data_IF_895802416312
#
_entry.id   IF_895802416312
#
_cell.length_a   1.000
_cell.length_b   1.000
_cell.length_c   1.000
_cell.angle_alpha   90.00
_cell.angle_beta   90.00
_cell.angle_gamma   90.00
#
_symmetry.space_group_name_H-M   'P 1'
#
loop_
_entity.id
_entity.type
_entity.pdbx_description
1 polymer ?
#
# COMPACT_ATOMS: atom_id res chain seq x y z
N UNK A 1 -17.97 8.89 -7.00
CA UNK A 1 -17.68 9.07 -5.55
C UNK A 1 -17.64 10.81 -5.44
N UNK A 2 -17.86 11.60 -4.82
CA UNK A 2 -18.05 13.00 -4.47
C UNK A 2 -16.51 13.42 -3.73
N UNK A 3 -15.65 13.16 -3.42
CA UNK A 3 -14.54 13.06 -2.45
C UNK A 3 -13.13 12.87 -2.75
N UNK A 4 -13.27 13.36 -4.83
CA UNK A 4 -11.63 13.42 -5.78
C UNK A 4 -11.88 12.43 -6.84
N UNK A 5 -10.77 12.64 -7.54
CA UNK A 5 -10.37 11.95 -8.65
C UNK A 5 -10.19 10.28 -8.49
N UNK A 6 -10.88 9.01 -9.21
CA UNK A 6 -10.72 7.49 -8.74
C UNK A 6 -10.47 7.43 -10.28
N UNK A 7 -8.63 7.23 -10.32
CA UNK A 7 -8.35 6.60 -11.71
C UNK A 7 -8.32 4.73 -11.70
N UNK A 8 -8.95 4.53 -12.00
CA UNK A 8 -9.25 3.19 -12.47
C UNK A 8 -8.22 2.63 -13.16
N UNK A 9 -7.24 2.10 -12.58
CA UNK A 9 -5.81 0.95 -13.27
C UNK A 9 -5.92 -0.39 -13.44
N UNK A 10 -5.68 -1.26 -14.26
CA UNK A 10 -5.74 -2.74 -14.28
C UNK A 10 -4.52 -2.93 -13.92
N UNK A 11 -3.50 -2.64 -12.37
CA UNK A 11 -2.33 -2.97 -12.43
C UNK A 11 -1.95 -4.33 -11.99
N UNK A 12 -1.28 -4.82 -12.01
CA UNK A 12 -0.67 -6.05 -11.39
C UNK A 12 -0.22 -5.43 -9.87
N UNK A 13 -0.34 -6.70 -9.02
CA UNK A 13 0.26 -5.99 -8.20
C UNK A 13 1.67 -6.93 -7.62
N UNK A 14 1.88 -7.30 -8.17
CA UNK A 14 3.45 -8.12 -8.90
C UNK A 14 4.39 -7.15 -9.41
N UNK A 15 3.86 -5.43 -9.47
CA UNK A 15 4.58 -4.68 -10.45
C UNK A 15 5.83 -4.32 -9.71
N UNK A 16 7.02 -3.76 -9.98
CA UNK A 16 8.37 -3.18 -9.42
C UNK A 16 7.83 -2.14 -8.72
N UNK A 17 7.97 -2.30 -7.44
CA UNK A 17 7.72 -1.22 -6.16
C UNK A 17 8.47 -0.01 -6.37
N UNK A 18 9.82 0.39 -7.52
CA UNK A 18 9.98 1.51 -8.39
C UNK A 18 8.92 2.18 -8.33
N UNK A 19 8.48 1.56 -9.39
CA UNK A 19 7.50 2.29 -10.38
C UNK A 19 5.89 2.64 -9.71
N UNK A 20 6.19 1.87 -8.34
CA UNK A 20 4.95 2.40 -7.04
C UNK A 20 5.38 3.68 -6.49
N UNK A 21 6.29 3.40 -6.26
CA UNK A 21 7.15 5.21 -5.67
C UNK A 21 6.83 5.88 -6.33
N UNK A 22 7.16 6.16 -7.63
CA UNK A 22 7.25 6.82 -8.51
C UNK A 22 5.85 7.56 -8.75
N UNK A 23 4.78 6.86 -9.12
CA UNK A 23 3.71 7.36 -9.19
C UNK A 23 3.33 7.65 -7.86
N UNK A 24 3.20 7.08 -7.03
CA UNK A 24 2.83 7.39 -5.56
C UNK A 24 3.54 9.47 -5.35
N UNK A 25 4.65 9.12 -5.69
CA UNK A 25 5.97 10.93 -5.24
C UNK A 25 4.54 11.52 -6.40
N UNK A 26 4.73 10.85 -7.79
CA UNK A 26 4.12 12.46 -8.82
C UNK A 26 2.96 13.42 -8.23
N UNK A 27 1.84 12.74 -7.41
CA UNK A 27 0.90 13.38 -6.88
C UNK A 27 1.52 14.19 -5.99
N UNK A 28 2.19 14.21 -5.19
CA UNK A 28 2.57 15.54 -4.11
C UNK A 28 3.51 16.35 -5.08
N UNK A 29 4.45 15.51 -5.76
CA UNK A 29 5.30 16.83 -6.90
C UNK A 29 4.46 17.28 -7.46
N UNK A 30 3.41 17.40 -8.38
CA UNK A 30 2.83 17.93 -8.93
C UNK A 30 1.84 19.11 -8.35
N UNK A 31 1.66 18.64 -7.28
CA UNK A 31 0.89 19.70 -6.09
C UNK A 31 1.97 20.94 -5.43
N UNK A 32 2.97 20.68 -5.19
CA UNK A 32 4.02 21.07 -5.16
C UNK A 32 4.16 22.48 -6.16
N UNK A 33 4.37 22.24 -7.71
CA UNK A 33 4.67 22.86 -9.20
C UNK A 33 3.51 23.66 -8.90
N UNK A 34 1.88 23.36 -8.75
CA UNK A 34 0.25 23.88 -8.97
C UNK A 34 0.91 25.08 -8.16
N UNK A 35 1.86 24.87 -6.67
CA UNK A 35 1.77 25.92 -5.71
C UNK A 35 2.58 26.88 -5.85
N UNK A 36 3.64 27.08 -6.84
CA UNK A 36 4.46 27.40 -7.31
C UNK A 36 3.78 28.88 -7.98
N UNK A 37 2.70 28.52 -8.36
CA UNK A 37 1.46 29.51 -9.61
C UNK A 37 0.72 30.23 -8.78
N UNK A 38 0.74 29.71 -7.39
CA UNK A 38 -0.66 30.70 -6.72
C UNK A 38 0.19 31.72 -5.47
N UNK A 39 -0.55 32.71 -6.23
CA UNK A 39 0.03 33.76 -5.35
C UNK A 39 -0.70 34.56 -4.53
N UNK A 40 -1.74 34.03 -4.26
CA UNK A 40 -2.86 34.33 -2.93
C UNK A 40 -2.31 33.55 -1.97
N UNK A 41 -2.10 34.38 -0.94
CA UNK A 41 -1.29 33.70 0.47
C UNK A 41 -2.06 32.91 1.36
N UNK A 42 -3.83 33.01 1.04
CA UNK A 42 -4.83 32.38 1.62
C UNK A 42 -4.93 31.03 0.87
N UNK A 43 -5.36 31.04 0.03
CA UNK A 43 -5.03 29.75 -1.18
C UNK A 43 -3.80 29.08 -0.92
N UNK A 44 -2.60 29.77 -1.20
CA UNK A 44 -1.14 28.69 -0.81
C UNK A 44 -1.83 27.92 0.25
N UNK A 45 -1.79 28.44 1.64
CA UNK A 45 -1.93 27.64 3.00
C UNK A 45 -3.24 26.88 2.69
N UNK A 46 -3.71 26.47 2.09
CA UNK A 46 -5.26 25.66 2.18
C UNK A 46 -4.55 24.68 0.96
N UNK A 47 -3.55 24.70 0.06
CA UNK A 47 -2.97 24.25 -0.47
C UNK A 47 -1.86 23.25 -0.16
N UNK A 48 -1.08 23.97 0.80
CA UNK A 48 -0.02 22.97 1.50
C UNK A 48 -0.61 22.53 2.22
N UNK A 49 -2.03 22.62 3.48
CA UNK A 49 -2.44 21.90 4.34
C UNK A 49 -2.83 20.76 3.74
N UNK A 50 -3.40 20.64 2.56
CA UNK A 50 -4.34 19.75 1.19
C UNK A 50 -3.26 19.02 1.26
N UNK A 51 -1.55 19.33 0.87
CA UNK A 51 -0.76 18.32 0.88
C UNK A 51 -0.03 17.66 1.73
N UNK A 52 -0.13 18.33 2.88
CA UNK A 52 0.13 17.53 4.35
C UNK A 52 -0.67 16.87 4.44
N UNK A 53 -1.63 16.98 4.14
CA UNK A 53 -3.10 15.95 4.66
C UNK A 53 -3.01 14.30 3.84
N UNK A 54 -2.25 15.07 2.35
CA UNK A 54 -2.10 13.60 1.92
C UNK A 54 -0.88 12.88 1.84
N UNK A 55 -0.16 13.19 2.79
CA UNK A 55 1.15 12.88 3.10
C UNK A 55 0.99 12.31 4.13
N UNK A 56 0.46 12.11 5.05
CA UNK A 56 -0.02 11.41 6.37
C UNK A 56 -0.11 9.81 6.28
N UNK A 57 0.42 9.43 6.61
CA UNK A 57 0.25 7.36 6.38
C UNK A 57 -0.81 6.87 6.95
N UNK A 58 -2.09 6.95 6.09
CA UNK A 58 -3.45 6.77 6.76
C UNK A 58 -3.84 6.19 5.73
N UNK A 59 -4.45 4.97 5.03
CA UNK A 59 -4.86 4.51 4.15
C UNK A 59 -6.08 5.30 3.91
N UNK A 60 -6.59 5.66 2.72
CA UNK A 60 -5.98 5.39 1.22
C UNK A 60 -4.89 6.29 0.53
N UNK A 61 -4.60 7.44 2.02
CA UNK A 61 -3.91 8.77 1.65
C UNK A 61 -2.51 8.11 0.61
N UNK A 62 -2.28 9.14 -0.30
CA UNK A 62 -0.71 9.07 -0.78
C UNK A 62 0.52 8.92 0.15
N UNK A 63 0.47 9.27 1.25
CA UNK A 63 1.64 8.99 2.53
C UNK A 63 1.34 7.41 2.43
N UNK A 64 0.23 7.04 2.82
CA UNK A 64 0.07 5.44 3.01
C UNK A 64 0.68 4.31 2.27
N UNK A 65 0.76 5.07 0.97
CA UNK A 65 1.39 4.02 -0.17
C UNK A 65 2.78 4.18 -0.83
N UNK A 66 3.20 5.61 -0.35
CA UNK A 66 4.77 5.74 0.22
C UNK A 66 5.64 4.57 0.85
N UNK A 67 5.18 4.73 2.17
CA UNK A 67 5.21 4.17 3.35
C UNK A 67 4.93 2.24 3.49
N UNK A 68 3.91 2.42 2.52
CA UNK A 68 3.80 0.97 2.06
C UNK A 68 4.84 0.45 1.24
N UNK A 69 5.34 0.81 0.30
CA UNK A 69 6.33 0.56 -0.63
C UNK A 69 8.42 0.45 0.18
N UNK A 70 7.99 1.60 1.65
CA UNK A 70 9.19 1.44 2.17
C UNK A 70 9.22 0.02 2.89
N UNK A 71 7.82 -0.67 3.49
CA UNK A 71 7.85 -1.96 4.11
C UNK A 71 8.03 -2.65 3.33
N UNK A 72 7.43 -2.81 2.24
CA UNK A 72 7.53 -3.91 0.85
C UNK A 72 9.19 -4.09 0.65
N UNK A 73 10.65 -3.12 0.56
CA UNK A 73 11.23 -3.04 0.52
C UNK A 73 11.55 -4.18 1.51
N UNK A 74 11.62 -3.88 2.90
CA UNK A 74 12.16 -4.94 4.04
C UNK A 74 11.14 -6.26 5.15
N UNK A 75 10.27 -5.79 4.29
CA UNK A 75 9.07 -7.00 4.81
C UNK A 75 8.55 -7.84 4.07
N UNK A 76 7.41 -8.65 3.96
CA UNK A 76 6.92 -9.52 3.74
C UNK A 76 5.80 -8.75 3.10
N UNK A 77 5.14 -8.85 1.76
CA UNK A 77 4.10 -8.34 0.97
C UNK A 77 2.79 -8.42 2.12
N UNK A 78 2.76 -9.51 2.83
CA UNK A 78 1.46 -9.58 3.72
C UNK A 78 1.89 -9.02 5.46
N UNK A 79 3.32 -8.77 5.53
CA UNK A 79 2.88 -8.31 6.52
C UNK A 79 3.07 -7.04 6.39
N UNK A 80 3.25 -6.04 5.58
CA UNK A 80 3.65 -4.61 5.14
C UNK A 80 2.02 -4.00 4.89
N UNK A 81 0.88 -4.83 4.20
CA UNK A 81 -0.35 -4.50 4.38
C UNK A 81 -0.76 -4.21 5.39
N UNK A 82 -0.34 -5.28 6.78
CA UNK A 82 -1.14 -5.31 7.66
C UNK A 82 -0.56 -4.20 8.77
N UNK A 83 0.77 -3.71 8.35
CA UNK A 83 1.26 -2.86 9.26
C UNK A 83 0.89 -1.29 8.74
N UNK A 84 0.94 -1.24 7.57
CA UNK A 84 0.07 0.21 6.82
C UNK A 84 -1.52 0.32 7.58
N UNK A 85 -2.06 -0.48 7.74
CA UNK A 85 -3.25 -0.99 8.17
C UNK A 85 -3.56 -0.62 9.61
N UNK A 86 -2.36 -1.16 10.51
CA UNK A 86 -2.57 -0.80 12.02
C UNK A 86 -1.89 0.62 12.16
N UNK A 87 -0.86 0.91 10.90
CA UNK A 87 -0.19 2.51 11.25
C UNK A 87 -1.72 3.22 10.71
N UNK A 88 -2.70 3.23 10.23
CA UNK A 88 -3.60 3.70 10.02
C UNK A 88 -4.59 4.00 11.24
N UNK A 89 -4.91 3.02 11.78
CA UNK A 89 -5.51 3.24 13.13
C UNK A 89 -5.23 4.26 14.14
N UNK A 90 -3.70 3.98 14.17
CA UNK A 90 -2.99 4.69 15.54
C UNK A 90 -3.36 5.90 15.13
N UNK A 91 -3.09 6.04 13.69
CA UNK A 91 -2.73 7.71 12.96
C UNK A 91 -4.46 8.18 12.88
N UNK A 92 -5.04 7.50 12.98
CA UNK A 92 -6.51 8.03 12.70
C UNK A 92 -6.46 8.81 14.11
N UNK A 93 -6.31 7.53 15.49
CA UNK A 93 -6.78 8.13 16.88
C UNK A 93 -5.78 8.90 17.15
N UNK A 94 -5.09 9.21 16.79
CA UNK A 94 -3.68 10.17 17.65
C UNK A 94 -4.09 11.66 16.84
N UNK A 95 -4.71 11.70 15.76
CA UNK A 95 -5.41 13.03 15.04
C UNK A 95 -6.79 13.22 15.69
N UNK A 96 -7.94 12.14 16.48
CA UNK A 96 -8.85 12.93 16.80
C UNK A 96 -8.60 13.31 18.38
N UNK A 97 -7.38 12.61 18.97
CA UNK A 97 -7.12 12.90 20.60
C UNK A 97 -6.84 14.34 20.16
N UNK A 98 -6.31 14.76 19.45
CA UNK A 98 -5.42 16.07 19.27
C UNK A 98 -5.80 17.34 18.71
N UNK A 99 -6.81 17.06 18.01
CA UNK A 99 -7.73 18.28 17.41
C UNK A 99 -8.90 17.86 17.60
N UNK A 100 -9.86 19.03 17.75
CA UNK A 100 -10.70 19.19 18.88
C UNK A 100 -12.26 19.80 17.81
N UNK A 101 -12.02 19.61 16.24
CA UNK A 101 -12.91 20.25 15.52
C UNK A 101 -13.76 19.01 14.55
N UNK A 102 -15.10 19.17 14.38
CA UNK A 102 -16.24 18.36 13.64
C UNK A 102 -16.03 18.08 12.40
N UNK A 103 -15.62 18.76 11.46
CA UNK A 103 -15.56 18.57 10.11
C UNK A 103 -13.90 17.41 10.49
N UNK A 104 -13.25 17.43 10.91
CA UNK A 104 -12.66 16.33 10.95
C UNK A 104 -12.64 15.68 11.50
N UNK A 105 -13.85 15.49 12.46
CA UNK A 105 -14.15 14.01 12.89
C UNK A 105 -15.07 13.40 12.01
N UNK A 106 -16.01 14.15 11.01
CA UNK A 106 -16.13 13.60 9.72
C UNK A 106 -15.34 13.20 9.13
N UNK A 107 -14.62 13.46 8.48
CA UNK A 107 -13.83 13.27 7.57
C UNK A 107 -12.37 11.87 8.26
N UNK A 108 -11.95 11.59 9.44
CA UNK A 108 -11.75 10.51 9.76
C UNK A 108 -12.72 9.44 10.16
N UNK A 109 -13.99 9.81 10.08
CA UNK A 109 -15.09 8.72 10.08
C UNK A 109 -15.32 7.71 8.87
N UNK A 110 -14.70 8.99 7.77
CA UNK A 110 -14.96 8.60 6.78
C UNK A 110 -13.71 7.65 5.96
N UNK A 111 -12.76 8.15 6.29
CA UNK A 111 -11.38 7.41 6.37
C UNK A 111 -11.13 6.06 7.15
N UNK A 112 -11.76 5.94 7.90
CA UNK A 112 -12.13 4.35 9.59
C UNK A 112 -12.70 3.53 8.24
N UNK A 113 -13.52 4.02 7.92
CA UNK A 113 -14.52 3.14 7.26
C UNK A 113 -14.02 2.71 6.09
N UNK A 114 -12.85 3.27 5.48
CA UNK A 114 -11.61 2.99 4.34
C UNK A 114 -10.92 2.11 4.92
N UNK A 115 -10.82 1.95 5.94
CA UNK A 115 -9.20 1.42 6.56
C UNK A 115 -9.93 0.22 7.10
N UNK A 116 -11.12 0.15 7.69
CA UNK A 116 -11.75 -0.75 8.14
C UNK A 116 -12.15 -2.08 6.89
N UNK A 117 -12.58 -1.54 5.54
CA UNK A 117 -13.05 -2.30 4.66
C UNK A 117 -11.65 -2.89 3.89
N UNK A 118 -10.13 -2.48 4.08
CA UNK A 118 -8.96 -2.59 3.19
C UNK A 118 -8.94 -3.59 4.69
N UNK A 119 -9.40 -3.52 5.82
CA UNK A 119 -8.62 -4.77 6.65
C UNK A 119 -9.52 -5.70 6.27
N UNK A 120 -10.85 -5.80 5.97
CA UNK A 120 -11.06 -7.05 5.80
C UNK A 120 -10.85 -8.18 4.60
N UNK A 121 -10.29 -7.13 3.24
CA UNK A 121 -10.01 -7.37 2.10
C UNK A 121 -8.67 -8.18 1.99
N UNK A 122 -7.58 -7.66 2.97
CA UNK A 122 -6.51 -7.82 3.26
C UNK A 122 -5.91 -9.67 2.79
N UNK A 123 -6.65 -10.77 3.09
CA UNK A 123 -6.70 -11.99 2.58
C UNK A 123 -7.01 -11.98 1.00
N UNK A 124 -8.06 -11.43 0.49
CA UNK A 124 -7.99 -11.17 -0.63
C UNK A 124 -7.07 -10.85 -1.56
N UNK A 125 -6.30 -9.48 -0.91
CA UNK A 125 -5.61 -8.98 -1.75
C UNK A 125 -4.20 -10.22 -1.63
N UNK A 126 -4.24 -10.56 -0.69
CA UNK A 126 -2.85 -11.46 -0.46
C UNK A 126 -2.92 -13.22 -1.54
N UNK A 127 -4.54 -13.11 -1.67
CA UNK A 127 -4.86 -14.37 -2.36
C UNK A 127 -4.91 -13.98 -4.08
N UNK A 128 -4.74 -12.71 -4.33
CA UNK A 128 -4.67 -12.21 -5.77
C UNK A 128 -3.74 -12.42 -5.96
N UNK A 129 -1.94 -11.79 -5.04
CA UNK A 129 -0.97 -11.53 -5.17
C UNK A 129 -0.59 -13.13 -5.30
N UNK A 130 -0.58 -14.14 -4.50
CA UNK A 130 -0.12 -15.65 -4.71
C UNK A 130 -0.68 -15.94 -6.63
N UNK A 131 -2.19 -16.19 -7.00
CA UNK A 131 -2.88 -16.24 -8.17
C UNK A 131 -1.95 -15.75 -9.42
N UNK A 132 -1.44 -14.26 -9.08
CA UNK A 132 -0.73 -13.56 -10.16
C UNK A 132 0.63 -14.22 -10.50
N UNK A 133 1.35 -14.42 -9.36
CA UNK A 133 2.84 -14.86 -9.67
C UNK A 133 2.22 -16.63 -9.83
N UNK A 134 1.00 -16.86 -9.82
CA UNK A 134 1.39 -18.71 -10.42
C UNK A 134 0.68 -18.55 -11.92
N UNK A 135 0.06 -17.36 -12.28
CA UNK A 135 -0.58 -17.02 -13.73
C UNK A 135 0.71 -16.66 -14.81
N UNK A 136 1.55 -15.99 -13.95
CA UNK A 136 2.65 -14.88 -14.73
C UNK A 136 3.98 -15.44 -14.08
N UNK A 137 4.44 -15.50 -14.96
CA UNK A 137 6.26 -15.86 -15.05
C UNK A 137 6.97 -14.38 -14.52
N UNK A 138 7.26 -14.37 -13.32
CA UNK A 138 7.78 -12.82 -12.97
C UNK A 138 9.54 -13.72 -13.20
N UNK A 139 10.05 -12.58 -13.74
CA UNK A 139 12.09 -12.51 -13.61
C UNK A 139 12.20 -11.57 -12.66
N UNK A 140 12.69 -12.14 -11.46
CA UNK A 140 13.31 -11.50 -10.30
C UNK A 140 14.69 -12.09 -10.23
N UNK A 141 15.52 -10.85 -10.31
CA UNK A 141 17.08 -11.62 -9.86
C UNK A 141 17.50 -11.73 -8.38
N UNK A 142 16.61 -11.33 -6.89
CA UNK A 142 17.20 -11.96 -5.62
C UNK A 142 16.09 -13.31 -5.57
N UNK A 143 16.60 -14.10 -4.73
CA UNK A 143 16.11 -15.02 -4.55
C UNK A 143 15.90 -14.81 -2.83
N UNK A 144 14.75 -15.43 -2.02
CA UNK A 144 15.05 -15.56 -0.94
C UNK A 144 14.03 -16.83 -0.11
N UNK A 145 14.99 -17.14 1.03
CA UNK A 145 14.64 -18.20 1.32
C UNK A 145 13.28 -18.06 2.68
N UNK A 146 12.34 -18.97 2.54
CA UNK A 146 11.22 -18.57 3.64
C UNK A 146 10.60 -20.14 3.91
N UNK A 147 9.56 -20.08 5.20
CA UNK A 147 9.21 -21.21 5.31
C UNK A 147 7.38 -21.63 4.62
N UNK A 148 7.28 -20.12 4.77
CA UNK A 148 6.02 -19.86 5.32
C UNK A 148 4.97 -19.11 3.91
N UNK A 149 3.63 -19.32 3.40
CA UNK A 149 3.53 -18.35 2.07
C UNK A 149 3.71 -17.06 2.68
N UNK A 150 2.90 -16.06 3.71
CA UNK A 150 2.89 -15.06 4.07
C UNK A 150 4.42 -14.37 4.31
N UNK A 151 5.33 -14.74 4.10
CA UNK A 151 6.42 -14.55 4.27
C UNK A 151 7.16 -13.94 2.99
N UNK A 152 6.41 -14.35 1.72
CA UNK A 152 6.78 -13.84 0.31
C UNK A 152 6.81 -12.73 0.06
N UNK A 153 7.63 -12.11 -0.30
CA UNK A 153 8.03 -10.23 -0.48
C UNK A 153 7.92 -10.27 -2.00
N UNK A 154 7.18 -8.94 -2.44
CA UNK A 154 7.53 -7.90 -3.58
C UNK A 154 9.51 -8.40 -4.63
N UNK A 155 8.87 -8.33 -6.10
CA UNK A 155 10.42 -8.14 -6.08
C UNK A 155 11.47 -9.29 -5.96
N UNK A 156 10.91 -10.60 -5.38
CA UNK A 156 12.10 -11.60 -5.31
C UNK A 156 11.16 -13.12 -5.55
N UNK A 157 12.30 -13.80 -5.63
CA UNK A 157 11.76 -15.55 -5.69
C UNK A 157 11.93 -15.97 -4.88
N UNK A 158 11.15 -17.35 -4.73
CA UNK A 158 10.79 -17.99 -3.40
C UNK A 158 11.46 -18.80 -3.35
N UNK A 159 12.10 -19.13 -2.52
CA UNK A 159 12.83 -21.08 -1.63
C UNK A 159 12.35 -21.41 -0.65
N UNK A 160 11.09 -22.18 -0.64
CA UNK A 160 10.54 -22.78 0.50
C UNK A 160 11.00 -24.05 1.24
N UNK A 161 11.43 -23.71 2.57
CA UNK A 161 11.88 -25.25 3.16
C UNK A 161 10.77 -25.45 3.53
N UNK A 162 10.19 -26.73 3.20
CA UNK A 162 9.40 -27.68 3.85
C UNK A 162 10.15 -29.23 4.21
N UNK A 163 9.66 -29.41 5.79
CA UNK A 163 10.94 -31.03 6.45
C UNK A 163 12.09 -30.22 5.69
N UNK A 164 12.70 -31.26 5.06
CA UNK A 164 14.07 -31.47 4.53
C UNK A 164 14.46 -30.54 3.13
N UNK A 165 13.09 -30.60 2.22
CA UNK A 165 13.58 -30.12 1.02
C UNK A 165 13.26 -28.69 0.74
N UNK A 166 14.01 -28.23 -0.24
CA UNK A 166 14.17 -27.10 -1.33
C UNK A 166 12.85 -27.41 -2.15
N UNK A 167 11.71 -26.20 -2.13
CA UNK A 167 10.76 -26.44 -3.12
C UNK A 167 10.64 -25.23 -3.64
N UNK A 168 10.31 -25.04 -4.88
CA UNK A 168 10.27 -23.96 -6.04
C UNK A 168 9.13 -23.39 -5.31
N UNK A 169 8.98 -21.95 -5.74
CA UNK A 169 7.73 -21.16 -5.82
C UNK A 169 6.34 -21.79 -6.37
N UNK A 170 7.11 -22.46 -8.07
CA UNK A 170 5.96 -22.82 -8.89
C UNK A 170 5.12 -24.01 -8.35
N UNK A 171 6.57 -25.33 -7.53
CA UNK A 171 5.60 -26.25 -7.07
C UNK A 171 4.67 -25.92 -5.89
N UNK A 172 4.99 -24.91 -5.46
CA UNK A 172 3.86 -24.67 -4.02
C UNK A 172 2.49 -24.60 -4.63
N UNK A 173 2.88 -23.20 -5.57
CA UNK A 173 1.74 -22.45 -6.25
C UNK A 173 0.55 -23.73 -6.49
N UNK A 174 1.21 -24.58 -7.68
CA UNK A 174 1.06 -25.43 -7.96
C UNK A 174 0.20 -26.40 -7.38
N UNK A 175 0.36 -26.77 -6.47
CA UNK A 175 -0.24 -27.63 -4.73
C UNK A 175 -1.48 -26.73 -4.43
N UNK A 176 -1.36 -25.62 -4.22
CA UNK A 176 -2.70 -24.95 -3.60
C UNK A 176 -3.50 -24.51 -4.92
N UNK A 177 -3.53 -24.33 -6.15
CA UNK A 177 -4.34 -24.11 -7.47
C UNK A 177 -4.74 -25.07 -8.07
N UNK A 178 -4.05 -26.06 -8.52
CA UNK A 178 -4.46 -27.23 -9.27
C UNK A 178 -5.16 -28.31 -8.61
N UNK A 179 -5.24 -28.51 -7.42
CA UNK A 179 -6.54 -29.05 -6.48
C UNK A 179 -7.62 -29.04 -6.77
#
# INVERSE_FOLDING_TARGET
MPFGGLTIFNNKINHPLKEELFVSLLGPIFQLIIGLFIKDNTLLNIHYSLLLFNLIPIYPLDGSKIVNVIFNNFLSFYSSLKLIIYLSYIMILLVILKYNNILLYLIMLLILYRVVLEHKKVKEIFNKFLLERYLSNFNYKKTKKITKLKQMSLNKKHLFRIKNTWLTEKEILKKIFDK
#
